data_IF_708529827011
#
_entry.id   IF_708529827011
#
_cell.length_a   1.000
_cell.length_b   1.000
_cell.length_c   1.000
_cell.angle_alpha   90.00
_cell.angle_beta   90.00
_cell.angle_gamma   90.00
#
_symmetry.space_group_name_H-M   'P 1'
#
loop_
_entity.id
_entity.type
_entity.pdbx_description
1 polymer ?
#
# COMPACT_ATOMS: atom_id res chain seq x y z
N UNK A 1 -11.85 19.45 -20.94
CA UNK A 1 -12.38 18.25 -20.42
C UNK A 1 -12.31 16.93 -21.53
N UNK A 2 -11.40 16.77 -22.87
CA UNK A 2 -10.53 16.07 -23.50
C UNK A 2 -9.51 15.56 -22.78
N UNK A 3 -8.84 16.40 -22.07
CA UNK A 3 -7.46 15.55 -21.91
C UNK A 3 -7.79 14.75 -20.56
N UNK A 4 -8.67 15.23 -19.69
CA UNK A 4 -8.82 13.98 -18.59
C UNK A 4 -8.99 12.45 -19.02
N UNK A 5 -9.92 12.41 -20.20
CA UNK A 5 -10.49 11.18 -20.67
C UNK A 5 -9.75 10.67 -21.70
N UNK A 6 -8.85 11.56 -22.16
CA UNK A 6 -7.29 10.60 -22.91
C UNK A 6 -6.47 10.43 -22.01
N UNK A 7 -6.38 10.78 -21.10
CA UNK A 7 -4.99 10.14 -19.78
C UNK A 7 -6.02 8.74 -19.23
N UNK A 8 -7.00 8.70 -19.10
CA UNK A 8 -8.25 7.61 -18.54
C UNK A 8 -8.06 6.67 -19.88
N UNK A 9 -8.06 6.84 -21.04
CA UNK A 9 -8.17 5.97 -22.12
C UNK A 9 -6.56 5.25 -22.43
N UNK A 10 -5.56 6.31 -22.13
CA UNK A 10 -4.02 5.52 -22.55
C UNK A 10 -3.66 4.75 -20.98
N UNK A 11 -4.40 5.22 -19.90
CA UNK A 11 -4.11 4.37 -18.51
C UNK A 11 -5.04 2.92 -18.35
N UNK A 12 -6.35 2.94 -19.21
CA UNK A 12 -7.02 1.95 -19.35
C UNK A 12 -6.12 1.01 -20.75
N UNK A 13 -5.33 1.67 -21.45
CA UNK A 13 -4.58 0.69 -22.34
C UNK A 13 -3.07 0.32 -21.65
N UNK A 14 -2.96 0.94 -20.55
CA UNK A 14 -1.92 -0.31 -20.36
C UNK A 14 -0.71 0.66 -21.03
N UNK A 15 -0.65 1.68 -21.73
CA UNK A 15 0.30 2.56 -22.18
C UNK A 15 0.86 3.67 -21.62
N UNK A 16 1.43 3.44 -20.18
CA UNK A 16 1.41 4.16 -18.98
C UNK A 16 2.96 5.48 -19.69
N UNK A 17 1.82 6.72 -19.35
CA UNK A 17 2.95 8.03 -19.37
C UNK A 17 4.32 7.43 -19.08
N UNK A 18 4.53 7.45 -20.37
CA UNK A 18 6.59 7.89 -20.29
C UNK A 18 6.64 9.17 -20.02
N UNK A 19 7.98 9.36 -19.63
CA UNK A 19 8.76 10.28 -19.78
C UNK A 19 8.40 11.69 -18.28
N UNK A 20 9.15 11.33 -17.39
CA UNK A 20 10.73 11.25 -17.54
C UNK A 20 11.55 11.91 -16.13
N UNK A 21 12.65 11.41 -15.78
CA UNK A 21 13.84 11.73 -15.00
C UNK A 21 13.78 11.19 -13.58
N UNK A 22 14.76 10.69 -12.80
CA UNK A 22 15.43 10.55 -11.55
C UNK A 22 15.23 9.28 -10.95
N UNK A 23 16.38 8.23 -11.61
CA UNK A 23 16.53 7.09 -11.01
C UNK A 23 15.51 6.33 -10.18
N UNK A 24 15.09 5.67 -10.85
CA UNK A 24 14.55 4.25 -10.98
C UNK A 24 15.50 3.24 -10.73
N UNK A 25 15.44 2.78 -9.84
CA UNK A 25 16.62 1.22 -9.57
C UNK A 25 15.77 0.24 -10.38
N UNK A 26 16.31 0.17 -11.56
CA UNK A 26 15.76 -1.59 -12.01
C UNK A 26 14.43 -1.86 -11.85
N UNK A 27 13.64 -0.74 -13.31
CA UNK A 27 12.09 -1.41 -13.37
C UNK A 27 12.40 -2.54 -14.46
N UNK A 28 12.95 -3.73 -14.42
CA UNK A 28 13.46 -4.63 -15.08
C UNK A 28 12.58 -5.88 -14.54
N UNK A 29 11.82 -5.75 -13.67
CA UNK A 29 10.96 -6.93 -13.32
C UNK A 29 9.64 -6.83 -12.12
N UNK A 30 9.07 -5.71 -12.38
CA UNK A 30 7.79 -5.67 -12.11
C UNK A 30 6.80 -6.81 -12.99
N UNK A 31 6.32 -7.55 -11.87
CA UNK A 31 5.54 -9.30 -12.88
C UNK A 31 4.45 -8.19 -13.33
N UNK A 32 4.39 -8.39 -14.45
CA UNK A 32 3.30 -8.18 -15.10
C UNK A 32 2.04 -9.19 -14.84
N UNK A 33 2.37 -9.95 -13.72
CA UNK A 33 1.71 -10.99 -13.01
C UNK A 33 0.75 -10.71 -12.23
N UNK A 34 -0.77 -11.44 -12.59
CA UNK A 34 -2.11 -10.73 -11.43
C UNK A 34 -1.56 -10.48 -10.46
N UNK A 35 -0.55 -11.60 -9.73
CA UNK A 35 -0.50 -11.52 -8.14
C UNK A 35 0.33 -10.48 -7.84
N UNK A 36 1.54 -9.83 -8.62
CA UNK A 36 1.82 -8.32 -8.24
C UNK A 36 1.19 -7.16 -8.05
N UNK A 37 0.23 -7.04 -9.22
CA UNK A 37 -0.90 -5.87 -9.38
C UNK A 37 -1.64 -6.21 -8.22
N UNK A 38 -2.14 -7.00 -8.19
CA UNK A 38 -2.94 -7.38 -6.38
C UNK A 38 -2.13 -7.10 -5.29
N UNK A 39 -1.06 -7.38 -5.39
CA UNK A 39 0.43 -7.09 -4.50
C UNK A 39 0.11 -5.49 -4.37
N UNK A 40 0.34 -5.14 -5.10
CA UNK A 40 0.82 -3.37 -4.93
C UNK A 40 -0.93 -2.43 -4.95
N UNK A 41 -1.78 -3.14 -5.69
CA UNK A 41 -3.10 -2.94 -5.16
C UNK A 41 -2.96 -3.05 -3.65
N UNK A 42 -2.85 -3.85 -2.50
CA UNK A 42 -3.44 -4.52 -1.36
C UNK A 42 -2.42 -3.55 -0.41
N UNK A 43 -0.95 -3.23 -0.89
CA UNK A 43 -0.09 -2.24 0.05
C UNK A 43 -1.01 -1.08 -0.23
N UNK A 44 -1.20 -0.40 -1.72
CA UNK A 44 -1.80 0.74 -1.86
C UNK A 44 -3.16 0.87 -0.67
N UNK A 45 -3.95 -0.06 -0.66
CA UNK A 45 -5.43 0.22 0.48
C UNK A 45 -4.61 0.50 2.31
N UNK A 46 -3.78 -0.96 2.28
CA UNK A 46 -3.58 -0.55 3.51
C UNK A 46 -2.92 0.77 4.18
N UNK A 47 -1.88 1.21 2.91
CA UNK A 47 -1.37 2.40 3.26
C UNK A 47 -1.82 3.57 3.40
N UNK A 48 -2.59 3.15 2.27
CA UNK A 48 -4.22 4.47 2.59
C UNK A 48 -5.06 4.97 3.45
N UNK A 49 -5.18 3.54 4.29
CA UNK A 49 -5.98 3.12 5.57
C UNK A 49 -4.84 3.64 6.62
N UNK A 50 -3.34 3.23 6.75
CA UNK A 50 -2.72 3.50 7.91
C UNK A 50 -2.86 5.06 7.91
N UNK A 51 -2.56 5.93 6.80
CA UNK A 51 -3.29 7.64 6.47
C UNK A 51 -3.65 8.41 7.29
N UNK A 52 -4.87 7.17 8.14
CA UNK A 52 -5.97 8.09 8.48
C UNK A 52 -6.27 7.55 9.99
N UNK A 53 -6.48 8.65 11.19
CA UNK A 53 -6.23 8.29 12.52
C UNK A 53 -7.20 7.08 13.00
N UNK A 54 -6.47 6.09 13.17
CA UNK A 54 -6.30 4.93 14.04
C UNK A 54 -5.89 4.76 15.47
N UNK A 55 -6.62 4.07 16.29
CA UNK A 55 -6.57 4.41 17.69
C UNK A 55 -5.45 2.88 17.88
N UNK A 56 -5.74 1.67 17.23
CA UNK A 56 -4.84 0.75 17.44
C UNK A 56 -4.52 -0.59 15.93
N UNK A 57 -3.95 -1.21 15.64
CA UNK A 57 -3.97 -2.05 14.27
C UNK A 57 -5.48 -2.73 14.34
N UNK A 58 -6.29 -3.31 15.57
CA UNK A 58 -7.25 -3.77 15.57
C UNK A 58 -8.16 -2.52 14.55
N UNK A 59 -8.40 -1.48 14.69
CA UNK A 59 -9.16 -0.54 14.25
C UNK A 59 -8.90 -0.70 12.92
N UNK A 60 -7.57 -0.69 12.17
CA UNK A 60 -7.03 -0.89 10.94
C UNK A 60 -7.88 -2.02 10.30
N UNK A 61 -7.63 -3.14 10.90
CA UNK A 61 -7.81 -4.20 10.47
C UNK A 61 -10.15 -4.55 10.47
N UNK A 62 -10.52 -4.16 11.38
CA UNK A 62 -11.67 -4.10 11.48
C UNK A 62 -12.20 -3.23 10.31
N UNK A 63 -11.30 -1.85 9.92
CA UNK A 63 -11.90 -0.90 8.92
C UNK A 63 -11.72 -1.69 7.27
N UNK A 64 -10.29 -2.77 7.06
CA UNK A 64 -10.30 -3.24 6.06
C UNK A 64 -10.91 -4.50 6.07
N UNK A 65 -11.87 -4.31 7.29
CA UNK A 65 -12.77 -5.86 7.07
C UNK A 65 -12.15 -7.04 7.08
N UNK A 66 -10.79 -7.53 7.53
CA UNK A 66 -9.66 -8.68 7.78
C UNK A 66 -9.53 -9.35 9.26
N UNK A 67 -8.89 -10.04 9.08
CA UNK A 67 -8.55 -10.47 10.76
C UNK A 67 -7.18 -9.88 11.04
N UNK A 68 -7.16 -9.46 12.25
CA UNK A 68 -5.71 -9.14 13.05
C UNK A 68 -4.40 -9.75 12.43
N UNK A 69 -4.87 -11.28 12.06
CA UNK A 69 -3.43 -11.79 11.85
C UNK A 69 -3.06 -11.85 10.48
N UNK A 70 -4.44 -12.11 9.49
CA UNK A 70 -3.78 -11.47 8.38
C UNK A 70 -3.78 -10.06 8.31
N UNK A 71 -4.32 -9.03 8.59
CA UNK A 71 -3.15 -8.15 8.20
C UNK A 71 -1.81 -7.72 8.92
N UNK A 72 -1.44 -7.98 9.63
CA UNK A 72 -0.06 -8.86 10.45
C UNK A 72 0.76 -9.36 9.11
N UNK A 73 0.11 -10.46 8.70
CA UNK A 73 1.03 -11.10 7.56
C UNK A 73 1.34 -10.08 6.57
N UNK A 74 -0.17 -9.23 6.05
CA UNK A 74 0.09 -8.30 5.13
C UNK A 74 1.01 -7.19 5.12
N UNK A 75 1.01 -6.74 6.33
CA UNK A 75 1.70 -5.50 6.61
C UNK A 75 3.54 -6.26 6.48
N UNK A 76 4.01 -7.72 7.13
CA UNK A 76 4.89 -7.79 7.13
C UNK A 76 5.68 -8.39 5.69
N UNK A 77 4.47 -8.90 5.10
CA UNK A 77 5.11 -9.23 3.66
C UNK A 77 4.90 -7.43 2.24
N UNK A 78 4.76 -7.11 2.82
CA UNK A 78 4.67 -5.64 2.29
C UNK A 78 5.52 -4.46 2.69
N UNK A 79 5.91 -4.74 4.07
CA UNK A 79 6.92 -3.80 4.57
C UNK A 79 6.73 -2.51 4.54
N UNK A 80 5.51 -2.71 5.30
CA UNK A 80 4.31 -1.57 5.89
C UNK A 80 4.96 -1.51 7.02
N UNK A 81 5.52 -0.18 7.69
CA UNK A 81 6.02 0.20 9.18
C UNK A 81 4.23 0.58 9.89
N UNK A 82 3.71 -0.54 10.89
CA UNK A 82 2.60 0.07 11.73
C UNK A 82 2.95 0.84 12.89
N UNK A 83 2.93 2.38 12.52
CA UNK A 83 3.75 3.16 14.02
C UNK A 83 2.70 3.55 14.51
N UNK A 84 1.96 2.79 15.97
CA UNK A 84 0.95 3.19 16.72
C UNK A 84 1.51 4.31 17.64
N UNK A 85 0.96 5.87 16.82
CA UNK A 85 1.33 6.93 17.81
C UNK A 85 0.56 6.47 19.57
N UNK A 86 1.25 5.60 20.44
CA UNK A 86 0.80 5.78 21.77
C UNK A 86 1.02 4.21 22.28
N UNK A 87 1.95 3.15 21.40
CA UNK A 87 2.35 1.55 22.08
C UNK A 87 3.66 1.97 22.28
N UNK A 88 3.60 2.49 23.73
CA UNK A 88 4.95 2.65 24.84
C UNK A 88 5.33 1.42 24.83
N UNK A 89 6.59 1.73 24.62
CA UNK A 89 7.68 0.31 24.83
C UNK A 89 6.94 -0.33 25.90
N UNK A 90 6.81 -2.02 25.96
CA UNK A 90 6.58 -2.28 28.03
C UNK A 90 7.88 -1.68 28.34
N UNK A 91 7.24 -1.06 29.79
CA UNK A 91 8.13 -0.19 30.58
C UNK A 91 8.78 -1.87 31.17
N UNK A 92 10.45 -2.38 30.99
CA UNK A 92 10.31 -3.12 31.68
C UNK A 92 11.19 -2.72 33.00
N UNK A 93 10.52 -2.90 33.91
CA UNK A 93 10.43 -2.76 35.08
C UNK A 93 10.44 -4.00 35.92
N UNK A 94 12.06 -4.32 36.79
CA UNK A 94 12.23 -4.81 37.64
C UNK A 94 13.22 -5.80 37.27
#
# INVERSE_FOLDING_TARGET
>A
MRELQNAAERFALGLGLSLDDGVLPDAADEPHNLSAKVEAFERSLIAAELERPHNSLRSVAEALGIPRKTLHDKLRKHGLPFNTPGENPPDDGE
#
